data_IF_032861982050
#
_entry.id   IF_032861982050
#
_cell.length_a   1.000
_cell.length_b   1.000
_cell.length_c   1.000
_cell.angle_alpha   90.00
_cell.angle_beta   90.00
_cell.angle_gamma   90.00
#
_symmetry.space_group_name_H-M   'P 1'
#
loop_
_entity.id
_entity.type
_entity.pdbx_description
1 polymer ?
#
# COMPACT_ATOMS: atom_id res chain seq x y z
N UNK A 1 -36.66 -18.63 -2.30
CA UNK A 1 -36.04 -17.61 -3.27
C UNK A 1 -34.58 -17.58 -2.69
N UNK A 2 -33.26 -17.53 -2.81
CA UNK A 2 -32.06 -16.86 -2.15
C UNK A 2 -31.81 -15.96 -2.37
N UNK A 3 -31.19 -15.04 -0.89
CA UNK A 3 -30.97 -14.12 -0.94
C UNK A 3 -29.57 -13.52 -0.32
N UNK A 4 -28.77 -12.87 -1.28
CA UNK A 4 -27.37 -12.75 -0.98
C UNK A 4 -26.70 -11.55 -1.02
N UNK A 5 -25.78 -11.42 -0.13
CA UNK A 5 -25.36 -10.03 0.05
C UNK A 5 -24.60 -9.13 -1.07
N UNK A 6 -24.53 -7.62 -0.81
CA UNK A 6 -24.05 -6.94 -2.44
C UNK A 6 -22.71 -7.33 -2.44
N UNK A 7 -21.59 -8.14 -1.66
CA UNK A 7 -20.46 -8.21 -1.73
C UNK A 7 -20.59 -9.61 -2.91
N UNK A 8 -21.95 -10.48 -2.38
CA UNK A 8 -21.32 -11.49 -3.43
C UNK A 8 -22.12 -11.45 -4.97
N UNK A 9 -22.99 -11.01 -4.81
CA UNK A 9 -23.66 -10.11 -6.13
C UNK A 9 -22.42 -9.44 -6.83
N UNK A 10 -21.94 -8.55 -6.30
CA UNK A 10 -20.43 -8.31 -7.49
C UNK A 10 -20.15 -8.98 -7.89
N UNK A 11 -19.42 -10.30 -6.99
CA UNK A 11 -18.34 -10.98 -7.57
C UNK A 11 -19.10 -12.05 -8.43
N UNK A 12 -20.18 -12.30 -8.28
CA UNK A 12 -21.57 -12.86 -9.30
C UNK A 12 -21.47 -12.42 -10.55
N UNK A 13 -21.61 -11.56 -10.72
CA UNK A 13 -21.74 -10.43 -11.78
C UNK A 13 -20.01 -9.95 -12.04
N UNK A 14 -19.17 -10.19 -11.59
CA UNK A 14 -17.89 -9.66 -11.94
C UNK A 14 -17.88 -7.95 -11.94
N UNK A 15 -18.55 -7.78 -11.21
CA UNK A 15 -18.70 -6.15 -11.08
C UNK A 15 -18.27 -5.51 -9.38
N UNK A 16 -17.57 -4.00 -9.80
CA UNK A 16 -17.27 -3.66 -7.86
C UNK A 16 -18.89 -3.46 -7.47
N UNK A 17 -18.41 -3.74 -6.10
CA UNK A 17 -19.71 -3.79 -5.19
C UNK A 17 -20.17 -2.18 -5.18
N UNK A 18 -19.67 -1.11 -5.49
CA UNK A 18 -19.98 -0.25 -5.48
C UNK A 18 -20.69 0.34 -6.97
N UNK A 19 -20.47 -0.42 -8.28
CA UNK A 19 -21.83 -0.11 -9.01
C UNK A 19 -23.29 -1.10 -8.54
N UNK A 20 -23.06 -2.34 -7.98
CA UNK A 20 -24.10 -2.44 -7.22
C UNK A 20 -25.05 -1.66 -6.60
N UNK A 21 -23.92 -1.26 -5.60
CA UNK A 21 -24.46 0.10 -4.62
C UNK A 21 -25.17 0.78 -5.25
N UNK A 22 -24.91 1.38 -6.58
CA UNK A 22 -25.60 2.61 -7.43
C UNK A 22 -26.81 2.16 -8.02
N UNK A 23 -26.76 0.40 -8.78
CA UNK A 23 -27.94 0.43 -9.11
C UNK A 23 -28.98 0.19 -8.02
N UNK A 24 -29.11 -0.40 -6.73
CA UNK A 24 -29.62 -0.45 -5.99
C UNK A 24 -30.29 1.04 -5.28
N UNK A 25 -29.40 2.11 -5.15
CA UNK A 25 -29.76 3.72 -4.98
C UNK A 25 -30.24 3.93 -6.03
N UNK A 26 -30.49 3.82 -7.39
CA UNK A 26 -31.41 4.28 -8.63
C UNK A 26 -32.31 3.47 -8.48
N UNK A 27 -32.21 2.43 -7.68
CA UNK A 27 -33.98 1.79 -7.74
C UNK A 27 -34.10 0.32 -8.93
N UNK A 28 -32.97 0.31 -9.31
CA UNK A 28 -33.02 -0.57 -10.34
C UNK A 28 -32.93 -1.88 -10.17
N UNK A 29 -32.16 -2.46 -9.02
CA UNK A 29 -32.16 -3.38 -7.98
C UNK A 29 -33.05 -3.14 -6.77
N UNK A 30 -33.37 -4.34 -6.19
CA UNK A 30 -34.25 -4.02 -4.75
C UNK A 30 -33.36 -4.48 -3.47
N UNK A 31 -33.58 -3.37 -2.48
CA UNK A 31 -33.00 -3.74 -0.86
C UNK A 31 -33.94 -4.71 -0.10
N UNK A 32 -33.78 -5.88 -0.17
CA UNK A 32 -34.72 -6.62 0.86
C UNK A 32 -33.97 -6.83 2.33
N UNK A 33 -35.13 -6.72 3.36
CA UNK A 33 -34.35 -6.58 4.45
C UNK A 33 -35.04 -8.33 5.09
N UNK A 34 -33.86 -9.26 5.82
CA UNK A 34 -34.26 -10.41 5.32
C UNK A 34 -33.75 -10.75 7.00
N UNK A 35 -35.07 -11.59 7.75
CA UNK A 35 -34.99 -12.16 9.08
C UNK A 35 -33.25 -12.99 9.61
N UNK A 36 -32.88 -12.53 10.43
CA UNK A 36 -31.24 -13.20 10.81
C UNK A 36 -30.18 -12.62 10.25
N UNK A 37 -30.20 -11.45 9.06
CA UNK A 37 -29.29 -10.61 8.47
C UNK A 37 -28.99 -9.01 8.78
N UNK A 38 -28.12 -8.86 9.16
CA UNK A 38 -28.25 -7.31 9.86
C UNK A 38 -28.35 -6.20 8.24
N UNK A 39 -27.43 -6.88 7.68
CA UNK A 39 -27.82 -5.31 6.34
C UNK A 39 -28.62 -6.20 5.17
N UNK A 40 -28.97 -4.71 4.41
CA UNK A 40 -29.88 -5.59 3.33
C UNK A 40 -29.57 -6.64 2.31
N UNK A 41 -30.30 -7.35 1.77
CA UNK A 41 -30.15 -8.09 0.91
C UNK A 41 -30.51 -8.08 -0.35
N UNK A 42 -29.55 -8.69 -1.19
CA UNK A 42 -30.42 -9.13 -2.65
C UNK A 42 -31.09 -10.15 -3.00
N UNK A 43 -32.00 -10.04 -4.24
CA UNK A 43 -32.56 -11.55 -4.77
C UNK A 43 -31.48 -12.01 -5.79
N UNK A 44 -31.24 -13.42 -6.00
CA UNK A 44 -30.20 -13.81 -6.50
C UNK A 44 -30.46 -14.11 -8.14
N UNK A 45 -31.94 -13.27 -8.55
CA UNK A 45 -32.23 -12.99 -9.68
C UNK A 45 -31.91 -11.84 -10.17
N UNK A 46 -30.89 -11.15 -8.85
CA UNK A 46 -30.52 -9.49 -9.11
C UNK A 46 -29.64 -9.31 -9.86
N UNK A 47 -28.71 -10.61 -10.13
CA UNK A 47 -27.35 -10.74 -10.38
C UNK A 47 -27.64 -10.62 -11.90
N UNK A 48 -28.63 -11.44 -12.73
CA UNK A 48 -28.76 -11.53 -14.45
C UNK A 48 -28.88 -9.62 -15.00
N UNK A 49 -29.53 -8.63 -13.91
CA UNK A 49 -29.89 -7.48 -14.20
C UNK A 49 -28.60 -6.19 -13.80
N UNK A 50 -27.52 -6.72 -13.21
CA UNK A 50 -26.35 -6.33 -12.59
C UNK A 50 -25.33 -6.35 -13.61
N UNK A 51 -25.86 -7.85 -14.40
CA UNK A 51 -24.37 -8.23 -15.69
C UNK A 51 -24.72 -7.36 -16.60
N UNK A 52 -26.28 -7.24 -17.11
CA UNK A 52 -26.67 -6.24 -17.87
C UNK A 52 -26.54 -4.84 -18.46
N UNK A 53 -26.68 -4.10 -16.39
CA UNK A 53 -26.59 -2.90 -16.68
C UNK A 53 -25.02 -2.39 -16.37
N UNK A 54 -24.02 -2.92 -15.52
CA UNK A 54 -23.05 -2.82 -15.26
C UNK A 54 -21.38 -3.34 -16.17
N UNK A 55 -20.22 -2.44 -17.08
CA UNK A 55 -19.45 -3.44 -18.02
C UNK A 55 -18.83 -4.25 -16.94
N UNK A 56 -18.95 -5.80 -17.34
CA UNK A 56 -18.39 -6.46 -16.38
C UNK A 56 -16.52 -6.21 -16.46
N UNK A 57 -15.81 -5.94 -15.39
CA UNK A 57 -14.57 -5.16 -14.88
C UNK A 57 -13.82 -6.13 -14.59
N UNK A 58 -13.83 -7.60 -13.68
CA UNK A 58 -13.34 -8.64 -14.29
C UNK A 58 -13.61 -8.49 -15.59
N UNK A 59 -11.85 -9.16 -16.09
CA UNK A 59 -11.75 -9.79 -17.17
C UNK A 59 -12.35 -11.34 -16.67
N UNK A 60 -12.61 -12.15 -17.36
CA UNK A 60 -13.06 -13.34 -17.08
C UNK A 60 -11.73 -14.15 -16.63
N UNK A 61 -11.91 -14.65 -15.88
CA UNK A 61 -10.57 -15.14 -14.84
C UNK A 61 -9.47 -15.67 -15.29
N UNK A 62 -8.39 -14.53 -15.42
CA UNK A 62 -7.73 -14.86 -16.54
C UNK A 62 -6.83 -15.60 -15.94
N UNK A 63 -6.34 -16.88 -16.58
CA UNK A 63 -5.53 -17.85 -15.35
C UNK A 63 -4.32 -16.91 -16.18
N UNK A 64 -3.43 -16.65 -15.35
CA UNK A 64 -2.22 -16.08 -14.71
C UNK A 64 -1.48 -17.45 -15.03
N UNK A 65 -1.09 -18.13 -16.37
CA UNK A 65 -0.21 -18.96 -16.08
C UNK A 65 0.72 -18.22 -15.51
N UNK A 66 1.13 -17.38 -13.72
CA UNK A 66 2.34 -17.58 -13.26
C UNK A 66 2.41 -18.82 -13.92
N UNK A 67 3.62 -18.63 -14.30
CA UNK A 67 4.95 -19.68 -15.04
C UNK A 67 5.35 -20.72 -13.96
N UNK A 68 4.93 -20.00 -12.70
CA UNK A 68 5.31 -21.46 -11.15
C UNK A 68 4.09 -21.48 -10.47
N UNK A 69 3.70 -22.52 -10.80
CA UNK A 69 2.50 -23.71 -9.85
C UNK A 69 2.92 -23.25 -8.41
N UNK A 70 1.93 -21.96 -8.37
CA UNK A 70 1.89 -21.18 -6.95
C UNK A 70 1.41 -22.22 -5.72
N UNK A 71 2.35 -23.17 -5.26
CA UNK A 71 1.71 -24.63 -4.70
C UNK A 71 1.96 -23.82 -3.44
N UNK A 72 0.98 -23.97 -2.17
CA UNK A 72 1.06 -23.75 -0.77
C UNK A 72 2.35 -24.56 -0.39
N UNK A 73 3.22 -23.63 0.14
CA UNK A 73 4.66 -24.23 0.60
C UNK A 73 4.17 -25.61 1.58
N UNK A 74 4.82 -26.84 1.91
CA UNK A 74 4.66 -27.80 2.36
C UNK A 74 4.82 -27.55 4.08
N UNK A 75 4.28 -27.76 4.84
CA UNK A 75 4.26 -27.66 6.44
C UNK A 75 5.88 -27.83 6.98
N UNK A 76 6.79 -28.61 5.98
CA UNK A 76 8.18 -28.94 6.18
C UNK A 76 9.09 -27.75 5.32
N UNK A 77 8.79 -27.05 4.69
CA UNK A 77 8.92 -26.31 3.88
C UNK A 77 8.75 -24.32 4.54
N UNK A 78 7.84 -24.48 5.25
CA UNK A 78 7.48 -23.28 6.49
C UNK A 78 8.75 -23.42 7.37
N UNK A 79 8.37 -24.82 7.66
CA UNK A 79 9.65 -24.96 9.34
C UNK A 79 10.92 -25.06 8.80
N UNK A 80 11.71 -25.35 7.35
CA UNK A 80 12.80 -24.88 6.99
C UNK A 80 12.83 -23.49 6.86
N UNK A 81 12.07 -22.94 6.25
CA UNK A 81 12.29 -21.47 6.21
C UNK A 81 12.25 -20.74 7.42
N UNK A 82 11.90 -20.98 8.76
CA UNK A 82 11.31 -20.49 9.79
C UNK A 82 12.80 -20.74 10.68
N UNK A 83 13.61 -22.21 10.62
CA UNK A 83 14.68 -22.39 10.91
C UNK A 83 16.07 -21.16 10.25
N UNK A 84 16.30 -21.43 8.88
CA UNK A 84 16.65 -20.33 8.45
C UNK A 84 17.05 -18.87 8.79
N UNK A 85 15.30 -18.42 9.21
CA UNK A 85 15.38 -17.22 9.44
C UNK A 85 15.85 -16.42 10.81
N UNK A 86 15.33 -18.51 11.45
CA UNK A 86 16.04 -17.76 13.39
C UNK A 86 17.73 -18.36 13.03
N UNK A 87 17.95 -19.02 12.45
CA UNK A 87 19.54 -19.35 12.24
C UNK A 87 20.16 -17.92 11.63
N UNK A 88 19.68 -17.24 10.75
CA UNK A 88 19.98 -15.51 10.60
C UNK A 88 19.94 -14.90 11.58
N UNK A 89 18.67 -14.63 12.34
CA UNK A 89 18.43 -14.10 13.48
C UNK A 89 19.09 -14.51 14.59
N UNK A 90 19.90 -15.24 15.15
CA UNK A 90 20.97 -15.54 15.56
C UNK A 90 22.28 -15.07 15.18
N UNK A 91 22.68 -15.06 14.22
CA UNK A 91 24.17 -14.17 14.04
C UNK A 91 24.31 -12.87 14.01
N UNK A 92 23.28 -12.11 14.04
CA UNK A 92 23.44 -10.48 14.48
C UNK A 92 22.94 -10.00 15.31
N UNK A 93 23.93 -10.03 15.98
CA UNK A 93 23.67 -8.86 17.18
C UNK A 93 22.09 -8.16 17.03
N UNK A 94 21.36 -7.76 18.32
CA UNK A 94 20.03 -6.95 18.20
C UNK A 94 20.61 -5.49 18.09
N UNK A 95 21.71 -5.19 18.26
CA UNK A 95 22.60 -3.71 17.90
C UNK A 95 22.57 -3.73 16.50
N UNK A 96 23.21 -4.66 16.20
CA UNK A 96 23.64 -4.68 14.05
C UNK A 96 23.07 -4.49 13.90
N UNK A 97 21.35 -5.07 14.16
CA UNK A 97 20.03 -5.56 13.63
C UNK A 97 19.26 -4.23 13.17
N UNK A 98 19.33 -3.31 14.84
CA UNK A 98 18.96 -1.98 14.90
C UNK A 98 19.34 -1.00 14.16
N UNK A 99 20.97 -1.29 13.51
CA UNK A 99 21.70 -0.32 12.66
C UNK A 99 21.45 -0.38 11.48
N UNK A 100 21.11 -2.06 11.25
CA UNK A 100 20.78 -2.09 9.79
C UNK A 100 19.85 -1.77 9.15
N UNK A 101 18.54 -1.66 10.40
CA UNK A 101 17.23 -1.13 10.09
C UNK A 101 17.40 -0.04 9.95
N UNK A 102 17.51 0.87 10.71
CA UNK A 102 18.32 2.51 10.38
C UNK A 102 18.96 3.17 9.09
N UNK A 103 19.70 1.95 8.89
CA UNK A 103 20.16 2.57 7.23
C UNK A 103 19.15 2.51 6.31
N UNK A 104 18.76 1.30 6.31
CA UNK A 104 17.73 0.82 5.12
C UNK A 104 16.64 1.46 5.51
N UNK A 105 15.97 2.06 6.09
CA UNK A 105 14.83 3.55 6.49
C UNK A 105 15.66 4.70 5.85
N UNK A 106 16.47 4.80 6.01
CA UNK A 106 17.36 6.21 5.60
C UNK A 106 17.99 6.06 4.35
N UNK A 107 17.70 5.15 3.61
CA UNK A 107 18.62 5.10 2.46
C UNK A 107 16.68 5.18 1.48
N UNK A 108 16.35 5.05 1.55
CA UNK A 108 14.85 4.38 0.98
C UNK A 108 13.60 5.51 1.52
N UNK A 109 13.83 6.32 1.91
CA UNK A 109 13.09 7.69 2.69
C UNK A 109 13.48 8.95 2.38
N UNK A 110 14.84 8.94 2.17
CA UNK A 110 15.15 10.62 2.12
C UNK A 110 14.86 11.05 3.82
N UNK A 111 15.66 12.54 4.03
CA UNK A 111 16.13 13.06 5.11
C UNK A 111 14.50 12.61 6.32
N UNK A 112 15.18 11.94 7.47
CA UNK A 112 13.77 11.42 8.56
C UNK A 112 14.37 12.45 9.50
N UNK A 113 12.87 12.89 10.06
CA UNK A 113 13.00 12.95 11.43
C UNK A 113 13.18 12.27 12.71
N UNK A 114 13.58 12.75 13.70
CA UNK A 114 13.47 11.59 14.74
C UNK A 114 12.32 10.65 15.31
N UNK A 115 11.66 11.55 15.16
CA UNK A 115 10.02 10.61 15.31
C UNK A 115 9.52 9.66 14.35
N UNK A 116 10.08 9.99 13.00
CA UNK A 116 9.40 8.98 12.23
C UNK A 116 10.72 7.35 12.39
N UNK A 117 11.87 8.05 12.36
CA UNK A 117 12.93 6.89 12.83
C UNK A 117 12.71 6.35 13.83
N UNK A 118 12.24 6.80 14.99
CA UNK A 118 11.45 6.04 16.37
C UNK A 118 10.27 5.39 16.05
N UNK A 119 9.41 5.95 15.65
CA UNK A 119 8.30 5.14 15.25
C UNK A 119 8.56 4.12 13.92
N UNK A 120 9.39 3.75 12.87
CA UNK A 120 9.83 2.66 12.28
C UNK A 120 10.68 1.84 12.85
N UNK A 121 11.31 2.24 14.10
CA UNK A 121 12.04 1.34 14.84
C UNK A 121 11.20 0.23 15.81
N UNK A 122 9.68 1.15 16.06
CA UNK A 122 9.62 0.76 17.44
C UNK A 122 10.17 0.49 18.42
N UNK A 123 10.37 1.99 18.62
CA UNK A 123 11.48 1.92 19.95
C UNK A 123 10.96 3.55 20.30
N UNK A 124 11.64 3.85 21.38
CA UNK A 124 11.37 5.55 22.24
C UNK A 124 12.32 6.36 21.26
N UNK A 125 12.04 7.59 21.20
CA UNK A 125 12.66 8.88 20.31
C UNK A 125 14.45 8.73 21.50
N UNK A 126 14.45 8.85 22.37
CA UNK A 126 15.80 8.18 23.21
C UNK A 126 16.54 7.72 22.99
N UNK A 127 15.84 6.81 22.77
CA UNK A 127 16.67 5.40 21.97
C UNK A 127 17.15 5.30 20.99
N UNK A 128 16.16 5.61 19.69
CA UNK A 128 16.56 6.38 18.65
C UNK A 128 17.54 7.35 18.30
N UNK A 129 17.61 8.44 19.39
CA UNK A 129 18.61 9.39 19.31
C UNK A 129 20.22 8.80 19.67
N UNK A 130 20.07 8.00 20.51
CA UNK A 130 21.33 7.37 20.64
C UNK A 130 22.04 6.59 20.14
N UNK A 131 20.89 6.21 19.13
CA UNK A 131 21.63 5.06 18.16
C UNK A 131 22.11 5.71 16.76
N UNK A 132 20.84 6.69 16.47
CA UNK A 132 21.08 7.76 15.55
C UNK A 132 22.56 8.20 15.61
N UNK A 133 23.27 8.63 17.20
CA UNK A 133 24.15 9.75 17.66
C UNK A 133 25.65 8.28 17.06
N UNK A 134 25.90 7.33 17.55
CA UNK A 134 26.14 5.97 17.75
C UNK A 134 26.90 5.83 16.09
N UNK A 135 25.70 6.15 15.11
CA UNK A 135 26.05 6.11 14.00
C UNK A 135 26.35 7.43 12.92
N UNK A 136 26.29 8.98 13.60
CA UNK A 136 26.93 9.75 13.31
C UNK A 136 28.55 9.49 13.71
N UNK A 137 28.70 9.19 14.81
CA UNK A 137 30.06 9.11 15.53
C UNK A 137 31.02 7.86 14.37
N UNK A 138 30.44 6.69 13.94
CA UNK A 138 30.89 6.22 12.57
C UNK A 138 31.13 7.03 11.32
N UNK A 139 30.37 7.73 11.22
CA UNK A 139 29.77 8.38 9.76
C UNK A 139 29.02 7.83 8.96
N UNK A 140 28.19 6.58 9.24
CA UNK A 140 27.17 6.57 8.38
C UNK A 140 26.29 7.03 8.08
N UNK A 141 25.95 8.24 8.86
CA UNK A 141 24.79 9.07 9.42
C UNK A 141 25.35 10.32 9.75
N UNK A 142 24.14 11.35 8.50
CA UNK A 142 24.29 12.51 9.05
C UNK A 142 23.19 13.28 9.23
N UNK A 143 23.29 14.55 9.93
CA UNK A 143 22.41 15.20 10.13
C UNK A 143 22.80 16.93 10.05
N UNK A 144 21.23 17.21 9.41
CA UNK A 144 20.81 18.69 9.04
C UNK A 144 19.74 18.92 9.54
N UNK A 145 20.14 20.53 9.80
CA UNK A 145 19.24 21.27 10.61
C UNK A 145 19.36 21.38 12.49
N UNK A 146 19.09 22.53 12.93
CA UNK A 146 19.28 22.80 13.94
C UNK A 146 17.96 23.23 14.65
N UNK A 147 16.39 23.10 14.27
CA UNK A 147 15.40 22.91 15.40
C UNK A 147 14.85 21.92 14.23
N UNK A 148 14.75 21.26 12.77
CA UNK A 148 14.20 20.23 12.55
C UNK A 148 15.11 19.19 11.88
N UNK A 149 16.21 18.62 12.77
CA UNK A 149 17.37 17.71 12.94
C UNK A 149 16.37 16.37 11.88
N UNK A 150 16.82 16.44 10.67
CA UNK A 150 16.69 15.32 9.61
C UNK A 150 18.13 14.44 9.64
N UNK A 151 18.11 13.26 9.45
CA UNK A 151 18.93 12.42 9.56
C UNK A 151 19.08 11.53 8.01
N UNK A 152 20.49 11.62 7.60
CA UNK A 152 20.12 10.86 6.52
C UNK A 152 21.13 9.88 6.40
N UNK A 153 21.39 9.34 5.49
CA UNK A 153 22.47 7.76 5.03
C UNK A 153 23.47 9.00 4.60
N UNK A 154 25.25 8.45 5.16
CA UNK A 154 26.17 9.65 4.40
C UNK A 154 26.14 9.42 3.16
N UNK A 155 26.28 7.81 2.47
CA UNK A 155 26.61 7.30 1.42
C UNK A 155 25.46 8.39 0.32
N UNK A 156 24.15 8.94 1.12
CA UNK A 156 23.56 9.20 0.20
C UNK A 156 23.18 11.48 0.43
N UNK A 157 24.26 11.37 0.86
CA UNK A 157 24.55 13.11 1.33
C UNK A 157 25.34 13.62 0.19
N UNK A 158 25.87 12.84 -0.69
CA UNK A 158 26.86 12.97 -1.84
C UNK A 158 25.41 13.26 -2.80
N UNK A 159 24.37 12.47 -2.63
CA UNK A 159 23.24 12.26 -3.46
C UNK A 159 21.73 13.25 -3.48
N UNK A 160 22.07 14.11 -2.25
CA UNK A 160 21.01 15.18 -1.66
C UNK A 160 21.48 16.06 -1.73
N UNK A 161 22.84 16.62 -1.30
CA UNK A 161 23.29 17.65 -1.45
C UNK A 161 23.41 18.38 -3.24
N UNK A 162 22.92 17.61 -4.25
CA UNK A 162 22.28 17.82 -5.35
C UNK A 162 20.84 18.29 -4.91
N UNK A 163 21.22 19.67 -4.96
CA UNK A 163 19.55 20.43 -5.27
C UNK A 163 19.46 19.92 -6.76
N UNK A 164 17.93 19.11 -6.49
CA UNK A 164 17.25 18.61 -7.91
C UNK A 164 17.20 19.93 -9.13
N UNK A 165 17.89 19.84 -9.39
CA UNK A 165 18.24 20.65 -10.88
C UNK A 165 17.25 21.40 -11.29
N UNK A 166 16.91 22.70 -11.29
CA UNK A 166 16.06 23.56 -12.00
C UNK A 166 15.08 22.46 -12.93
N UNK A 167 15.71 21.86 -13.89
CA UNK A 167 15.02 21.44 -14.63
C UNK A 167 14.32 19.75 -13.98
N UNK A 168 15.03 19.08 -13.39
CA UNK A 168 14.15 17.93 -12.64
C UNK A 168 13.10 18.52 -12.04
N UNK A 169 13.32 19.68 -11.23
CA UNK A 169 11.95 20.20 -10.09
C UNK A 169 10.95 21.14 -11.23
N UNK A 170 11.54 21.68 -12.81
CA UNK A 170 10.04 21.82 -13.15
C UNK A 170 9.67 20.79 -14.05
N UNK A 171 9.92 19.94 -14.35
CA UNK A 171 9.88 18.40 -15.01
C UNK A 171 8.75 17.87 -14.10
N UNK A 172 8.99 17.59 -12.95
CA UNK A 172 8.28 17.23 -11.49
C UNK A 172 6.42 18.31 -11.55
N UNK A 173 6.90 19.47 -11.96
CA UNK A 173 5.59 20.55 -12.26
C UNK A 173 4.58 20.11 -13.31
N UNK A 174 5.69 19.95 -14.32
CA UNK A 174 5.03 19.74 -15.57
C UNK A 174 3.98 18.16 -15.79
N UNK A 175 4.79 17.25 -14.76
CA UNK A 175 4.38 16.08 -14.92
C UNK A 175 2.56 16.21 -13.90
N UNK A 176 2.71 16.95 -12.94
CA UNK A 176 1.91 16.92 -11.81
C UNK A 176 0.78 18.08 -12.40
N UNK A 177 0.61 18.87 -13.60
CA UNK A 177 0.15 19.57 -14.11
C UNK A 177 -0.71 18.76 -15.32
N UNK A 178 0.04 18.06 -16.17
CA UNK A 178 -0.36 17.00 -16.97
C UNK A 178 -1.43 16.23 -16.78
N UNK A 179 -0.85 15.90 -15.37
CA UNK A 179 -2.04 14.71 -14.48
C UNK A 179 -3.29 15.31 -13.77
N UNK A 180 -3.23 16.78 -13.73
CA UNK A 180 -3.85 17.04 -13.38
C UNK A 180 -4.96 17.63 -14.88
N UNK A 181 -4.44 18.58 -15.47
CA UNK A 181 -5.49 18.32 -16.59
C UNK A 181 -6.04 17.44 -17.41
N UNK A 182 -5.10 15.80 -17.53
CA UNK A 182 -6.11 15.00 -17.40
C UNK A 182 -7.10 14.32 -16.59
N UNK A 183 -7.00 14.97 -15.16
CA UNK A 183 -8.17 14.50 -14.15
C UNK A 183 -9.33 15.45 -14.72
N UNK A 184 -8.75 16.66 -15.07
CA UNK A 184 -9.72 18.28 -15.35
C UNK A 184 -10.50 17.86 -16.94
N UNK A 185 -9.82 16.88 -17.67
CA UNK A 185 -11.03 16.83 -18.59
C UNK A 185 -11.37 15.75 -18.79
N UNK A 186 -11.84 15.20 -18.03
CA UNK A 186 -12.57 13.87 -17.76
C UNK A 186 -14.51 15.01 -17.81
N UNK A 187 -14.65 15.04 -18.60
CA UNK A 187 -16.13 15.51 -18.67
C UNK A 187 -17.16 14.86 -17.76
N UNK A 188 -17.67 15.72 -16.82
CA UNK A 188 -18.72 15.14 -15.92
C UNK A 188 -20.05 15.00 -16.54
N UNK A 189 -19.73 13.85 -17.83
CA UNK A 189 -20.83 13.33 -17.90
C UNK A 189 -21.54 12.61 -16.66
N UNK A 190 -22.62 12.68 -16.54
CA UNK A 190 -23.98 12.74 -15.51
C UNK A 190 -24.23 13.65 -14.63
N UNK A 191 -24.87 14.75 -14.91
CA UNK A 191 -25.67 15.57 -14.65
C UNK A 191 -26.90 16.14 -15.36
N UNK A 192 -27.47 14.65 -15.77
CA UNK A 192 -28.96 14.94 -16.68
C UNK A 192 -29.69 13.35 -16.06
#
# INVERSE_FOLDING_TARGET
MAYISFSEAARRAGVYVHGVHKLADAGIIQRHTVKGHRFPMLNDRDVATIKEHLPARYLPPVRVAIGNTFTDPTPAEIRDRCEMILANRKKVSPHERCRQRILWILSHQGGLTIDLVATALGASTVTASARLKELEAVGLVESIGITHRRYFCAESVGKFAAMDTADTILARFRTRAERYARRSRRPRQAAA
#
